data_IF_316640201990
#
_entry.id   IF_316640201990
#
_cell.length_a   1.000
_cell.length_b   1.000
_cell.length_c   1.000
_cell.angle_alpha   90.00
_cell.angle_beta   90.00
_cell.angle_gamma   90.00
#
_symmetry.space_group_name_H-M   'P 1'
#
loop_
_entity.id
_entity.type
_entity.pdbx_description
1 polymer ?
#
# COMPACT_ATOMS: atom_id res chain seq x y z
N UNK A 1 -0.91 8.17 -31.39
CA UNK A 1 -1.09 9.17 -30.59
C UNK A 1 -0.86 7.60 -28.83
N UNK A 2 0.67 7.57 -28.81
CA UNK A 2 0.63 7.09 -27.59
C UNK A 2 0.31 7.63 -25.85
N UNK A 3 -1.02 6.79 -25.75
CA UNK A 3 -1.40 6.80 -24.97
C UNK A 3 -0.37 6.75 -23.69
N UNK A 4 0.31 7.28 -22.74
CA UNK A 4 0.98 7.09 -21.72
C UNK A 4 -0.41 6.58 -20.42
N UNK A 5 0.05 5.04 -20.69
CA UNK A 5 -0.63 4.47 -19.83
C UNK A 5 -2.39 4.65 -19.90
N UNK A 6 -2.73 3.41 -20.28
CA UNK A 6 -4.03 3.20 -20.19
C UNK A 6 -4.56 2.64 -18.37
N UNK A 7 -5.52 3.77 -18.18
CA UNK A 7 -5.46 3.41 -16.56
C UNK A 7 -5.40 1.71 -16.12
N UNK A 8 -5.52 0.53 -16.71
CA UNK A 8 -5.05 -0.53 -16.19
C UNK A 8 -3.69 -1.17 -15.81
N UNK A 9 -2.57 -0.11 -16.34
CA UNK A 9 -1.31 -0.41 -15.82
C UNK A 9 -0.06 -0.07 -14.95
N UNK A 10 -1.31 1.37 -14.48
CA UNK A 10 -0.49 2.05 -13.11
C UNK A 10 -0.28 1.21 -11.97
N UNK A 11 0.91 0.84 -11.21
CA UNK A 11 0.41 0.02 -9.73
C UNK A 11 1.57 1.43 -9.08
N UNK A 12 0.53 1.97 -7.88
CA UNK A 12 1.18 2.74 -7.03
C UNK A 12 1.85 1.92 -6.33
N UNK A 13 3.00 2.39 -5.67
CA UNK A 13 3.79 2.01 -4.11
C UNK A 13 3.48 2.97 -3.41
N UNK A 14 3.35 2.39 -1.89
CA UNK A 14 2.74 3.68 -1.09
C UNK A 14 3.92 3.10 0.18
N UNK A 15 4.13 3.91 0.65
CA UNK A 15 5.63 4.22 1.84
C UNK A 15 4.64 4.25 3.12
N UNK A 16 5.07 3.70 4.22
CA UNK A 16 4.75 3.40 5.79
C UNK A 16 4.36 4.99 6.14
N UNK A 17 5.70 5.63 5.70
CA UNK A 17 5.31 7.32 6.31
C UNK A 17 3.90 8.21 6.00
N UNK A 18 3.36 8.26 4.77
CA UNK A 18 2.55 8.06 3.98
C UNK A 18 1.25 7.48 4.31
N UNK A 19 1.26 6.73 4.96
CA UNK A 19 0.25 5.30 5.29
C UNK A 19 -0.11 5.84 6.85
N UNK A 20 0.83 6.03 7.92
CA UNK A 20 0.31 6.87 9.05
C UNK A 20 -0.16 8.05 8.64
N UNK A 21 0.77 9.13 8.39
CA UNK A 21 0.07 10.45 8.40
C UNK A 21 -1.42 10.30 7.96
N UNK A 22 -1.66 9.32 6.53
CA UNK A 22 -3.15 9.33 6.19
C UNK A 22 -3.92 9.47 7.29
N UNK A 23 -3.76 7.49 7.60
CA UNK A 23 -4.56 6.94 8.70
C UNK A 23 -5.12 7.87 10.10
N UNK A 24 -3.81 8.67 10.50
CA UNK A 24 -3.82 8.68 12.12
C UNK A 24 -4.01 10.54 12.08
N UNK A 25 -3.57 11.33 11.28
CA UNK A 25 -3.20 12.60 11.13
C UNK A 25 -4.27 13.36 10.19
N UNK A 26 -4.67 12.98 8.88
CA UNK A 26 -4.90 13.30 7.60
C UNK A 26 -6.81 13.16 7.18
N UNK A 27 -6.76 12.16 7.23
CA UNK A 27 -8.31 11.20 6.72
C UNK A 27 -8.30 9.88 7.91
N UNK A 28 -8.88 10.54 9.18
CA UNK A 28 -9.55 9.49 10.44
C UNK A 28 -10.57 8.88 9.28
N UNK A 29 -10.63 7.69 9.69
CA UNK A 29 -11.76 6.47 9.13
C UNK A 29 -12.83 6.94 8.89
N UNK A 30 -13.39 7.29 10.27
CA UNK A 30 -14.40 7.69 10.87
C UNK A 30 -15.28 8.86 9.87
N UNK A 31 -14.14 9.89 9.41
CA UNK A 31 -14.59 10.79 8.98
C UNK A 31 -14.07 11.01 7.14
N UNK A 32 -13.54 10.08 6.91
CA UNK A 32 -13.48 9.96 5.77
C UNK A 32 -13.31 8.68 5.03
N UNK A 33 -14.60 7.57 5.54
CA UNK A 33 -14.67 6.22 5.29
C UNK A 33 -14.59 5.92 3.45
N UNK A 34 -15.18 6.81 2.77
CA UNK A 34 -15.27 6.84 1.50
C UNK A 34 -13.62 6.92 0.81
N UNK A 35 -12.91 6.85 1.29
CA UNK A 35 -11.41 7.19 0.92
C UNK A 35 -10.82 6.06 0.96
N UNK A 36 -11.28 5.16 2.54
CA UNK A 36 -10.60 3.77 2.85
C UNK A 36 -11.15 2.93 2.02
N UNK A 37 -12.32 2.90 1.68
CA UNK A 37 -12.95 2.15 1.21
C UNK A 37 -12.75 2.01 -0.28
N UNK A 38 -11.83 3.29 -0.97
CA UNK A 38 -10.56 3.61 -2.16
C UNK A 38 -9.95 2.63 -2.62
N UNK A 39 -9.33 2.70 -1.02
CA UNK A 39 -7.69 2.68 -1.10
C UNK A 39 -7.85 0.62 -0.85
N UNK A 40 -8.51 0.64 -0.21
CA UNK A 40 -8.86 -1.11 -0.44
C UNK A 40 -9.40 -1.40 -1.73
N UNK A 41 -10.51 -1.18 -2.16
CA UNK A 41 -10.97 -1.69 -3.97
C UNK A 41 -9.62 -1.36 -4.37
N UNK A 42 -8.47 -0.46 -4.62
CA UNK A 42 -7.28 -0.41 -5.01
C UNK A 42 -6.27 -1.82 -4.88
N UNK A 43 -6.30 -1.77 -3.26
CA UNK A 43 -4.99 -2.98 -2.96
C UNK A 43 -5.74 -3.98 -3.60
N UNK A 44 -6.95 -4.48 -3.37
CA UNK A 44 -7.75 -5.83 -3.71
C UNK A 44 -7.76 -6.12 -5.00
N UNK A 45 -7.86 -5.14 -6.23
CA UNK A 45 -7.30 -4.63 -7.40
C UNK A 45 -6.16 -4.78 -7.93
N UNK A 46 -5.32 -5.39 -7.38
CA UNK A 46 -3.73 -4.87 -6.76
C UNK A 46 -2.95 -3.79 -7.52
N UNK A 47 -3.95 -2.99 -7.37
CA UNK A 47 -3.33 -1.50 -7.78
C UNK A 47 -2.52 -0.56 -6.69
N UNK A 48 -2.36 -0.56 -5.67
CA UNK A 48 -1.87 -0.48 -4.14
C UNK A 48 -1.24 -1.57 -3.59
N UNK A 49 0.22 -1.26 -3.90
CA UNK A 49 1.01 -1.83 -3.22
C UNK A 49 2.27 -1.73 -2.38
N UNK A 50 2.67 -2.48 -1.43
CA UNK A 50 4.04 -2.01 -0.29
C UNK A 50 4.91 -3.15 -0.37
N UNK A 51 6.30 -2.99 -0.89
CA UNK A 51 7.45 -4.25 -0.38
C UNK A 51 7.19 -4.64 0.74
N UNK A 52 7.65 -5.52 0.98
CA UNK A 52 7.58 -6.74 2.51
C UNK A 52 8.16 -5.81 3.95
N UNK A 53 9.11 -4.66 3.56
CA UNK A 53 9.50 -4.51 4.21
C UNK A 53 9.30 -3.15 4.76
N UNK A 54 8.44 -2.66 4.07
CA UNK A 54 7.48 -0.96 4.26
C UNK A 54 6.69 -1.72 4.62
N UNK A 55 5.68 -2.75 4.34
CA UNK A 55 4.31 -3.20 4.99
C UNK A 55 4.65 -3.71 6.38
N UNK A 56 5.63 -4.25 6.44
CA UNK A 56 6.47 -4.92 7.69
C UNK A 56 6.45 -3.90 8.94
N UNK A 57 7.26 -2.30 8.07
CA UNK A 57 7.74 -1.33 9.11
C UNK A 57 5.69 -0.95 9.29
N UNK A 58 4.69 -0.73 8.84
CA UNK A 58 3.49 -0.30 9.00
C UNK A 58 2.78 -1.41 9.78
N UNK A 59 2.77 -2.36 10.12
CA UNK A 59 2.34 -3.47 10.95
C UNK A 59 2.55 -3.30 12.42
N UNK A 60 3.44 -2.50 12.67
CA UNK A 60 3.87 -1.89 13.87
C UNK A 60 2.89 -1.24 14.71
N UNK A 61 2.44 -0.66 14.05
CA UNK A 61 0.85 0.24 14.58
C UNK A 61 -0.46 -0.88 14.53
N UNK A 62 -0.74 -0.31 15.48
CA UNK A 62 -1.98 -1.33 15.89
C UNK A 62 -3.09 -1.12 15.20
N UNK A 63 -3.74 -0.24 14.78
CA UNK A 63 -4.66 0.54 13.99
C UNK A 63 -4.68 0.02 12.69
N UNK A 64 -3.37 0.22 12.43
CA UNK A 64 -3.39 0.37 10.97
C UNK A 64 -3.54 -1.35 10.67
N UNK A 65 -2.70 -2.13 11.48
CA UNK A 65 -2.38 -3.82 11.94
C UNK A 65 -3.80 -4.24 11.39
N UNK A 66 -4.85 -3.69 12.50
CA UNK A 66 -6.09 -4.14 12.81
C UNK A 66 -6.86 -4.07 11.35
N UNK A 67 -6.94 -2.86 10.67
CA UNK A 67 -7.49 -2.75 9.80
C UNK A 67 -7.38 -3.57 8.58
N UNK A 68 -5.96 -4.02 8.25
CA UNK A 68 -4.97 -4.82 6.95
C UNK A 68 -5.94 -6.27 7.48
N UNK A 69 -5.96 -6.52 9.19
CA UNK A 69 -6.43 -8.12 8.85
C UNK A 69 -8.21 -7.65 9.04
N UNK A 70 -8.76 -7.01 9.69
CA UNK A 70 -10.26 -6.67 9.52
C UNK A 70 -10.56 -7.13 7.75
N UNK A 71 -9.97 -6.54 6.87
CA UNK A 71 -10.09 -6.45 5.88
C UNK A 71 -9.43 -7.59 4.55
N UNK A 72 -8.78 -8.38 5.14
CA UNK A 72 -7.60 -9.16 4.87
C UNK A 72 -7.04 -8.78 3.77
N UNK A 73 -6.01 -7.42 3.36
CA UNK A 73 -5.41 -6.87 2.60
C UNK A 73 -4.46 -7.16 2.56
N UNK A 74 -3.44 -8.22 3.20
CA UNK A 74 -1.73 -8.55 3.04
C UNK A 74 -1.77 -9.24 1.68
N UNK A 75 -2.70 -10.42 1.35
CA UNK A 75 -2.09 -10.96 0.20
C UNK A 75 -2.34 -10.26 -1.26
N UNK A 76 -2.85 -9.05 -1.02
CA UNK A 76 -3.22 -8.22 -2.10
C UNK A 76 -2.20 -6.58 -2.00
N UNK A 77 -1.83 -6.43 -1.05
CA UNK A 77 -1.12 -5.25 -0.60
C UNK A 77 0.11 -5.48 -0.06
N UNK A 78 0.86 -6.49 0.35
CA UNK A 78 2.37 -6.78 0.33
C UNK A 78 2.74 -7.50 -0.90
N UNK A 79 3.88 -6.80 -1.70
CA UNK A 79 4.96 -7.51 -2.33
C UNK A 79 5.82 -8.15 -1.45
N UNK A 80 6.28 -9.50 -1.56
CA UNK A 80 7.62 -10.10 -1.16
C UNK A 80 8.79 -9.60 -1.90
N UNK A 81 10.06 -9.65 -1.00
CA UNK A 81 11.03 -9.34 -1.33
C UNK A 81 11.61 -10.64 -2.90
N UNK A 82 12.00 -10.47 -3.66
CA UNK A 82 12.58 -11.47 -4.64
C UNK A 82 14.08 -11.16 -5.04
N UNK A 83 14.45 -12.46 -5.56
CA UNK A 83 15.87 -12.16 -5.31
C UNK A 83 16.59 -10.89 -6.55
N UNK A 84 16.04 -10.21 -7.51
CA UNK A 84 15.96 -9.53 -8.63
C UNK A 84 15.71 -7.82 -7.95
N UNK A 85 15.21 -7.96 -6.26
CA UNK A 85 15.15 -6.68 -6.08
C UNK A 85 16.42 -6.38 -5.16
N UNK A 86 16.97 -7.24 -4.46
CA UNK A 86 18.54 -6.98 -4.00
C UNK A 86 19.73 -6.85 -4.86
N UNK A 87 19.25 -7.09 -6.48
CA UNK A 87 20.42 -6.36 -6.95
C UNK A 87 20.57 -5.05 -6.89
N UNK A 88 19.39 -4.58 -7.16
CA UNK A 88 18.94 -3.04 -7.30
C UNK A 88 19.18 -1.92 -6.20
N UNK A 89 19.58 -2.68 -5.15
CA UNK A 89 20.21 -2.08 -3.67
C UNK A 89 21.27 -2.01 -3.91
N UNK A 90 22.03 -2.37 -4.44
CA UNK A 90 23.55 -2.81 -4.44
C UNK A 90 24.68 -1.82 -5.03
N UNK A 91 23.67 -0.65 -5.55
CA UNK A 91 24.23 0.76 -6.73
C UNK A 91 23.99 1.78 -6.07
N UNK A 92 23.56 1.95 -4.98
CA UNK A 92 23.02 3.32 -4.37
C UNK A 92 23.95 3.59 -3.17
#
# INVERSE_FOLDING_TARGET
MNSLLTHDQIIYSLDTSALIAAFHERYPIENFPSLWDKIEELIKHGRLKMSQIVFDEAMRDTDIKQWCDEYQLKPDFQVPIDELVQEQVSEV
#
